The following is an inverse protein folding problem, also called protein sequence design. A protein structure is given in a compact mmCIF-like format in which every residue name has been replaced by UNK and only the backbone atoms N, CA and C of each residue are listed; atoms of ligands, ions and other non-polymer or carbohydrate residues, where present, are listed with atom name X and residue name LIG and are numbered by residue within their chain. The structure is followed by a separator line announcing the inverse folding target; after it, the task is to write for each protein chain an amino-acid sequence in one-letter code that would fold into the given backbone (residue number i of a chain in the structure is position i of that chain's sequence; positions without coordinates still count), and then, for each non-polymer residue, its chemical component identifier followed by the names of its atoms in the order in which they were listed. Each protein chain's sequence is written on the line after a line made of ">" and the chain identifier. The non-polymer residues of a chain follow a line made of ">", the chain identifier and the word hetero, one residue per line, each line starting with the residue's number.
data_IF_958321470727
#
_entry.id   IF_958321470727
#
_cell.length_a   1.000
_cell.length_b   1.000
_cell.length_c   1.000
_cell.angle_alpha   90.00
_cell.angle_beta   90.00
_cell.angle_gamma   90.00
#
_symmetry.space_group_name_H-M   'P 1'
#
loop_
_entity.id
_entity.type
_entity.pdbx_description
1 polymer ?
#
# COMPACT_ATOMS: atom_id res chain seq x y z
N UNK A 1 33.32 -48.01 -10.88
CA UNK A 1 32.67 -47.67 -9.61
C UNK A 1 32.31 -49.31 -9.09
N UNK A 2 32.84 -50.00 -8.58
CA UNK A 2 32.55 -51.61 -7.99
C UNK A 2 31.08 -51.35 -7.66
N UNK A 3 30.60 -52.71 -7.96
CA UNK A 3 29.02 -53.38 -7.24
C UNK A 3 29.24 -53.46 -5.80
N UNK A 4 30.58 -53.23 -5.14
CA UNK A 4 30.83 -53.59 -3.94
C UNK A 4 30.42 -52.41 -3.28
N UNK A 5 30.08 -51.00 -3.55
CA UNK A 5 30.01 -50.21 -3.01
C UNK A 5 28.75 -49.85 -2.62
N UNK A 6 27.65 -50.50 -3.65
CA UNK A 6 26.23 -50.10 -3.87
C UNK A 6 25.61 -51.14 -2.81
N UNK A 7 26.10 -52.24 -2.67
CA UNK A 7 25.71 -53.26 -1.93
C UNK A 7 26.10 -52.85 -0.64
N UNK A 8 27.17 -51.97 -0.24
CA UNK A 8 27.34 -51.54 1.53
C UNK A 8 26.69 -50.40 1.57
N UNK A 9 26.18 -49.77 1.22
CA UNK A 9 24.78 -48.65 1.01
C UNK A 9 23.61 -48.87 1.36
N UNK A 10 23.41 -50.36 0.41
CA UNK A 10 21.97 -50.94 1.12
C UNK A 10 22.29 -51.93 2.43
N UNK A 11 23.23 -52.75 2.54
CA UNK A 11 23.35 -53.21 4.11
C UNK A 11 23.29 -52.03 5.18
N UNK A 12 23.94 -50.99 5.20
CA UNK A 12 23.85 -49.97 6.04
C UNK A 12 22.53 -49.56 6.18
N UNK A 13 21.36 -49.02 5.23
CA UNK A 13 20.50 -48.26 4.95
C UNK A 13 19.33 -49.84 5.79
N UNK A 14 19.46 -51.00 6.00
CA UNK A 14 18.24 -51.77 6.42
C UNK A 14 18.77 -51.97 7.59
N UNK A 15 20.23 -51.71 8.60
CA UNK A 15 20.64 -51.96 10.07
C UNK A 15 20.21 -50.85 11.04
N UNK A 16 19.46 -49.39 10.32
CA UNK A 16 18.90 -48.69 11.20
C UNK A 16 17.42 -48.57 10.78
N UNK A 17 17.24 -49.35 11.70
CA UNK A 17 15.72 -49.79 11.71
C UNK A 17 14.88 -48.63 11.55
N UNK A 18 14.26 -48.32 10.07
CA UNK A 18 12.87 -47.67 9.99
C UNK A 18 11.71 -48.36 11.14
N UNK A 19 11.68 -46.85 12.34
CA UNK A 19 10.39 -46.72 12.93
C UNK A 19 9.91 -45.50 12.38
N UNK A 20 9.52 -45.19 11.65
CA UNK A 20 8.03 -44.24 11.22
C UNK A 20 7.86 -43.90 12.63
N UNK A 21 8.32 -42.46 13.29
CA UNK A 21 7.65 -41.86 14.27
C UNK A 21 6.02 -41.31 14.12
N UNK A 22 4.78 -41.79 14.97
CA UNK A 22 3.44 -41.50 14.55
C UNK A 22 3.69 -40.04 14.72
N UNK A 23 3.04 -38.90 13.94
CA UNK A 23 3.38 -37.91 13.82
C UNK A 23 2.81 -36.68 15.29
N UNK A 24 2.26 -38.20 16.19
CA UNK A 24 2.01 -37.43 17.69
C UNK A 24 2.90 -37.50 18.46
N UNK A 25 4.07 -37.74 18.26
CA UNK A 25 5.28 -38.05 19.08
C UNK A 25 6.19 -36.55 18.70
N UNK A 26 6.27 -36.15 17.70
CA UNK A 26 6.95 -34.95 17.03
C UNK A 26 6.05 -34.02 18.41
N UNK A 27 4.68 -33.82 18.11
CA UNK A 27 3.86 -32.46 18.92
C UNK A 27 4.35 -32.79 20.44
N UNK A 28 4.55 -34.02 21.32
CA UNK A 28 4.90 -33.91 22.39
C UNK A 28 6.27 -33.31 22.92
N UNK A 29 7.22 -33.89 21.97
CA UNK A 29 8.75 -33.17 22.36
C UNK A 29 9.04 -31.80 21.86
N UNK A 30 8.16 -31.49 21.64
CA UNK A 30 8.05 -29.98 21.12
C UNK A 30 7.05 -29.42 21.62
N UNK A 31 6.05 -29.86 22.49
CA UNK A 31 5.37 -29.20 23.43
C UNK A 31 5.81 -29.21 24.70
N UNK A 32 6.64 -30.11 25.19
CA UNK A 32 7.27 -30.05 26.64
C UNK A 32 8.57 -29.18 27.04
N UNK A 33 8.61 -28.12 26.12
CA UNK A 33 9.88 -27.30 26.20
C UNK A 33 9.30 -25.43 26.05
N UNK A 34 8.02 -25.66 25.90
CA UNK A 34 7.40 -23.81 25.98
C UNK A 34 7.47 -23.23 27.24
N UNK A 35 7.77 -23.56 28.57
CA UNK A 35 7.39 -23.03 29.50
C UNK A 35 8.57 -22.28 30.18
N UNK A 36 8.32 -20.86 29.87
CA UNK A 36 9.32 -19.89 30.08
C UNK A 36 11.14 -19.64 29.90
N UNK A 37 11.00 -18.58 28.75
CA UNK A 37 12.35 -17.76 28.37
C UNK A 37 12.82 -19.69 27.43
N UNK A 38 12.24 -20.10 26.22
CA UNK A 38 12.85 -20.82 25.74
C UNK A 38 13.57 -20.00 24.46
N UNK A 39 15.34 -20.52 24.75
CA UNK A 39 16.08 -19.64 23.99
C UNK A 39 15.77 -19.45 22.34
N UNK A 40 16.06 -18.42 21.94
CA UNK A 40 15.70 -18.57 20.35
C UNK A 40 16.43 -19.32 19.75
N UNK A 41 16.21 -20.91 19.43
CA UNK A 41 17.36 -21.94 18.81
C UNK A 41 17.22 -21.48 17.80
N UNK A 42 17.76 -20.97 17.00
CA UNK A 42 18.26 -20.92 15.47
C UNK A 42 18.24 -22.53 15.08
N UNK A 43 17.44 -22.73 13.63
CA UNK A 43 17.29 -23.70 13.12
C UNK A 43 18.04 -23.68 11.89
N UNK A 44 18.13 -24.24 11.15
CA UNK A 44 18.58 -24.53 9.91
C UNK A 44 17.27 -24.80 9.20
N UNK A 45 16.69 -24.54 8.06
CA UNK A 45 15.35 -25.17 7.27
C UNK A 45 15.63 -24.97 5.60
N UNK A 46 15.21 -26.09 5.06
CA UNK A 46 15.41 -25.99 3.53
C UNK A 46 14.69 -24.92 3.06
N UNK A 47 14.85 -23.66 2.00
CA UNK A 47 14.42 -22.82 1.59
C UNK A 47 12.81 -22.99 1.05
N UNK A 48 12.83 -24.38 0.55
CA UNK A 48 11.40 -24.63 -0.24
C UNK A 48 10.41 -25.19 0.67
N UNK A 49 10.84 -25.46 2.08
CA UNK A 49 9.56 -25.35 3.13
C UNK A 49 9.11 -24.57 3.46
N UNK A 50 9.62 -22.94 3.27
CA UNK A 50 9.01 -21.96 3.40
C UNK A 50 8.15 -21.28 2.82
N UNK A 51 7.02 -20.61 3.16
CA UNK A 51 5.86 -20.13 1.82
C UNK A 51 6.06 -18.25 3.18
N UNK A 52 6.51 -17.01 2.10
CA UNK A 52 6.11 -15.97 2.31
C UNK A 52 4.70 -15.47 3.27
N UNK A 53 4.63 -15.01 3.72
CA UNK A 53 3.23 -14.35 4.33
C UNK A 53 2.79 -13.48 3.14
N UNK A 54 0.96 -14.15 3.05
CA UNK A 54 0.05 -13.31 2.16
C UNK A 54 -0.37 -12.67 2.52
N UNK A 55 0.20 -11.89 3.78
CA UNK A 55 -0.64 -10.53 4.41
C UNK A 55 0.36 -9.47 4.78
N UNK A 56 1.81 -9.89 3.86
CA UNK A 56 2.76 -8.74 4.58
C UNK A 56 2.47 -7.51 3.46
N UNK A 57 2.33 -6.85 4.21
CA UNK A 57 2.23 -5.70 4.24
C UNK A 57 3.13 -4.89 2.87
N UNK A 58 4.20 -5.26 2.82
CA UNK A 58 5.73 -4.90 2.25
C UNK A 58 5.63 -5.81 0.92
N UNK A 59 5.16 -5.43 -0.12
CA UNK A 59 5.64 -6.24 -1.01
C UNK A 59 6.88 -5.67 -1.34
N UNK A 60 7.89 -6.69 -1.52
CA UNK A 60 9.48 -6.96 -1.59
C UNK A 60 9.68 -6.78 -3.78
N UNK A 61 8.47 -7.05 -4.32
CA UNK A 61 9.02 -7.07 -5.47
C UNK A 61 7.24 -5.94 -6.01
N UNK A 62 7.76 -5.11 -7.41
CA UNK A 62 5.98 -4.89 -7.51
C UNK A 62 5.20 -5.80 -8.79
N UNK A 63 5.06 -6.95 -7.74
CA UNK A 63 4.11 -8.48 -8.49
C UNK A 63 2.93 -7.81 -9.03
N UNK A 64 2.37 -8.92 -9.80
CA UNK A 64 0.86 -8.33 -10.07
C UNK A 64 -0.17 -9.97 -9.25
N UNK A 65 -0.66 -8.90 -8.49
CA UNK A 65 -1.53 -10.34 -7.77
C UNK A 65 -1.71 -11.46 -7.47
N UNK A 66 -2.16 -11.72 -9.53
CA UNK A 66 -2.16 -13.04 -10.05
C UNK A 66 -1.12 -13.64 -9.33
N UNK A 67 0.23 -12.93 -9.90
CA UNK A 67 1.45 -14.29 -9.89
C UNK A 67 1.63 -14.35 -7.99
N UNK A 68 1.42 -13.66 -7.68
CA UNK A 68 1.60 -14.22 -6.11
C UNK A 68 0.87 -14.71 -5.66
N UNK A 69 -0.75 -14.98 -5.99
CA UNK A 69 -1.49 -16.05 -5.86
C UNK A 69 -1.29 -17.44 -6.04
N UNK A 70 -0.49 -17.46 -7.20
CA UNK A 70 0.06 -18.24 -7.90
C UNK A 70 0.96 -19.43 -6.71
N UNK A 71 1.74 -18.94 -6.50
CA UNK A 71 2.62 -18.95 -5.18
C UNK A 71 2.33 -19.59 -4.21
N UNK A 72 1.10 -19.08 -3.73
CA UNK A 72 0.04 -19.37 -2.23
C UNK A 72 -0.84 -20.77 -2.74
N UNK A 73 -1.23 -20.76 -4.20
CA UNK A 73 -2.02 -22.28 -4.49
C UNK A 73 -1.06 -22.77 -4.36
N UNK A 74 0.15 -23.05 -4.44
CA UNK A 74 1.17 -23.77 -4.80
C UNK A 74 1.35 -24.39 -6.60
N UNK A 75 0.62 -23.49 -7.19
CA UNK A 75 0.58 -23.62 -8.60
C UNK A 75 1.93 -22.88 -9.24
N UNK A 76 2.85 -22.57 -8.72
CA UNK A 76 4.17 -21.82 -9.10
C UNK A 76 4.94 -21.91 -8.24
N UNK A 77 6.52 -22.21 -7.95
CA UNK A 77 7.12 -22.04 -7.13
C UNK A 77 7.91 -20.99 -7.08
N UNK A 78 8.79 -20.52 -5.94
CA UNK A 78 9.57 -19.37 -6.21
C UNK A 78 10.31 -19.20 -6.93
N UNK A 79 11.05 -19.92 -7.81
CA UNK A 79 12.17 -20.39 -8.92
C UNK A 79 10.86 -19.53 -10.53
N UNK A 80 10.02 -20.29 -10.45
CA UNK A 80 8.65 -20.05 -11.47
C UNK A 80 8.67 -18.46 -11.40
N UNK A 81 8.31 -17.93 -9.71
CA UNK A 81 8.22 -16.41 -9.69
C UNK A 81 8.96 -15.18 -9.96
N UNK A 82 10.41 -15.70 -9.82
CA UNK A 82 11.46 -15.14 -10.10
C UNK A 82 11.40 -15.32 -11.17
N UNK A 83 11.40 -16.50 -12.33
CA UNK A 83 11.08 -16.39 -14.23
C UNK A 83 10.27 -15.11 -14.53
N UNK A 84 9.26 -14.77 -13.99
CA UNK A 84 8.33 -13.76 -14.53
C UNK A 84 8.68 -12.52 -13.90
N UNK A 85 9.64 -12.54 -12.72
CA UNK A 85 9.90 -11.23 -12.17
C UNK A 85 11.35 -10.79 -13.15
N UNK A 86 12.14 -11.53 -13.44
CA UNK A 86 13.07 -11.81 -14.62
C UNK A 86 12.96 -11.02 -15.90
N UNK A 87 11.95 -11.45 -16.57
CA UNK A 87 11.35 -11.07 -17.68
C UNK A 87 11.03 -9.70 -17.73
N UNK A 88 10.03 -8.94 -16.18
CA UNK A 88 9.80 -7.59 -16.33
C UNK A 88 10.45 -6.69 -16.10
N UNK A 89 11.65 -6.87 -15.44
CA UNK A 89 13.35 -6.15 -14.94
C UNK A 89 13.18 -4.90 -16.25
N UNK A 90 13.08 -5.45 -17.04
CA UNK A 90 13.58 -4.59 -18.86
C UNK A 90 12.14 -3.63 -18.89
N UNK A 91 11.15 -3.84 -18.40
CA UNK A 91 10.31 -2.91 -18.97
C UNK A 91 9.50 -1.96 -17.79
N UNK A 92 10.23 -2.49 -16.23
CA UNK A 92 9.74 -1.72 -15.23
C UNK A 92 11.18 -1.11 -14.48
N UNK A 93 11.18 -0.25 -14.14
CA UNK A 93 12.33 0.37 -13.54
C UNK A 93 12.26 0.27 -12.10
N UNK A 94 11.11 -0.23 -11.37
CA UNK A 94 10.58 -0.39 -9.84
C UNK A 94 11.00 -2.08 -9.82
N UNK A 95 10.68 -2.45 -10.34
CA UNK A 95 10.87 -4.35 -10.99
C UNK A 95 12.47 -4.65 -10.74
N UNK A 96 13.78 -3.41 -11.85
CA UNK A 96 14.86 -3.85 -11.81
C UNK A 96 15.71 -3.14 -10.22
N UNK A 97 14.92 -2.23 -9.94
CA UNK A 97 15.48 -1.47 -8.62
C UNK A 97 15.60 -2.66 -7.40
N UNK A 98 14.46 -3.23 -7.03
CA UNK A 98 14.18 -3.61 -6.22
C UNK A 98 14.77 -5.17 -6.53
N UNK A 99 15.54 -5.76 -7.68
CA UNK A 99 15.82 -6.94 -8.39
C UNK A 99 17.36 -6.68 -7.92
N UNK A 100 18.24 -5.13 -8.46
CA UNK A 100 19.13 -5.11 -7.93
C UNK A 100 19.32 -4.95 -6.40
N UNK A 101 18.55 -4.14 -5.73
CA UNK A 101 18.88 -4.07 -3.62
C UNK A 101 18.88 -5.96 -3.43
N UNK A 102 17.91 -6.94 -4.23
CA UNK A 102 18.03 -8.09 -3.82
C UNK A 102 19.39 -8.92 -4.30
N UNK A 103 20.11 -8.80 -5.23
CA UNK A 103 21.54 -9.21 -5.64
C UNK A 103 22.21 -8.43 -4.40
N UNK A 104 22.06 -6.84 -4.32
CA UNK A 104 23.38 -6.72 -3.16
C UNK A 104 22.68 -7.49 -2.34
N UNK A 105 21.59 -8.03 -0.94
CA UNK A 105 21.94 -8.50 -0.51
C UNK A 105 21.70 -10.15 -0.53
N UNK A 106 22.25 -10.79 -1.48
CA UNK A 106 22.24 -11.83 -2.00
C UNK A 106 23.95 -12.22 -1.82
N UNK A 107 24.55 -10.91 -2.41
CA UNK A 107 26.37 -10.97 -2.44
C UNK A 107 26.39 -11.03 -0.99
N UNK A 108 25.83 -9.97 -0.44
CA UNK A 108 26.08 -10.17 1.01
C UNK A 108 25.97 -10.73 1.99
N UNK A 109 24.87 -12.05 1.44
CA UNK A 109 24.68 -13.39 2.25
C UNK A 109 25.50 -14.31 1.66
N UNK A 110 26.15 -14.50 0.72
CA UNK A 110 27.53 -14.98 0.11
C UNK A 110 28.47 -15.02 0.88
N UNK A 111 28.97 -13.33 1.00
CA UNK A 111 30.15 -12.84 1.45
C UNK A 111 30.16 -13.25 3.37
N UNK A 112 29.02 -12.60 3.84
CA UNK A 112 29.54 -12.77 4.84
C UNK A 112 28.71 -13.81 5.74
N UNK A 113 28.06 -14.73 5.03
CA UNK A 113 27.19 -15.16 5.61
C UNK A 113 25.55 -14.51 6.17
N UNK A 114 24.13 -15.07 6.68
CA UNK A 114 23.16 -14.90 7.29
C UNK A 114 23.19 -13.81 8.41
N UNK A 115 23.69 -12.61 8.17
CA UNK A 115 24.04 -11.98 9.68
C UNK A 115 22.91 -12.28 11.11
N UNK A 116 21.65 -12.37 10.27
CA UNK A 116 20.33 -12.01 11.50
C UNK A 116 19.29 -13.28 10.89
N UNK A 117 18.89 -14.29 11.67
CA UNK A 117 17.66 -15.56 11.57
C UNK A 117 16.68 -14.62 10.66
N UNK A 118 15.82 -15.58 10.59
CA UNK A 118 14.29 -15.16 9.80
C UNK A 118 13.22 -15.38 11.02
N UNK A 119 12.60 -15.14 10.98
CA UNK A 119 11.41 -15.64 11.78
C UNK A 119 9.78 -16.50 11.43
N UNK A 120 9.95 -17.86 11.31
CA UNK A 120 8.63 -18.52 10.92
C UNK A 120 7.69 -19.75 11.88
N UNK A 121 6.84 -19.57 11.50
CA UNK A 121 5.76 -19.93 12.49
C UNK A 121 5.63 -21.40 11.84
N UNK A 122 5.12 -22.89 11.95
CA UNK A 122 4.43 -23.50 11.67
C UNK A 122 3.13 -23.45 11.13
N UNK A 123 2.51 -23.70 10.43
CA UNK A 123 1.24 -23.38 9.60
C UNK A 123 0.46 -24.86 9.05
N UNK A 124 -0.68 -24.74 9.22
CA UNK A 124 -1.63 -25.93 8.76
C UNK A 124 -2.32 -25.18 7.88
N UNK A 125 -2.36 -26.61 6.62
CA UNK A 125 -3.47 -25.85 5.08
C UNK A 125 -2.39 -25.20 4.29
N UNK A 126 -0.86 -25.60 4.23
CA UNK A 126 -0.05 -24.91 3.64
C UNK A 126 -0.37 -25.96 2.05
N UNK A 127 0.35 -25.49 0.82
CA UNK A 127 -0.02 -25.94 0.16
C UNK A 127 1.83 -27.18 -0.14
N UNK A 128 1.18 -28.43 -0.59
CA UNK A 128 2.21 -29.61 -1.01
C UNK A 128 3.62 -29.03 -0.14
N UNK A 129 4.74 -29.13 0.38
CA UNK A 129 5.81 -28.94 0.38
C UNK A 129 6.14 -27.89 1.25
N UNK A 130 5.25 -26.98 1.63
CA UNK A 130 5.46 -25.63 2.58
C UNK A 130 5.05 -26.39 4.12
N UNK A 131 6.19 -25.91 4.74
CA UNK A 131 5.97 -26.62 6.26
C UNK A 131 5.49 -25.50 7.17
N UNK A 132 6.28 -24.25 6.80
CA UNK A 132 6.49 -23.02 7.71
C UNK A 132 5.93 -21.46 7.02
N UNK A 133 5.21 -20.78 7.73
CA UNK A 133 5.72 -19.57 6.84
C UNK A 133 6.04 -18.52 7.25
N UNK A 134 6.68 -17.67 6.84
CA UNK A 134 7.51 -16.75 7.36
C UNK A 134 6.97 -15.67 7.99
N UNK A 135 7.54 -15.13 9.60
CA UNK A 135 6.83 -13.72 9.93
C UNK A 135 7.91 -12.85 9.47
N UNK A 136 9.09 -12.89 9.92
CA UNK A 136 9.63 -11.88 9.67
C UNK A 136 11.25 -12.60 8.36
N UNK A 137 11.44 -11.44 7.64
CA UNK A 137 13.25 -11.94 6.82
C UNK A 137 12.45 -12.20 5.85
N UNK A 138 11.49 -12.07 4.81
CA UNK A 138 11.23 -12.14 3.59
C UNK A 138 12.46 -11.90 2.44
N UNK A 139 13.13 -10.81 2.76
CA UNK A 139 14.39 -10.64 2.27
C UNK A 139 15.08 -11.10 1.66
N UNK A 140 15.50 -11.99 2.87
CA UNK A 140 16.84 -13.06 3.71
C UNK A 140 16.16 -14.30 2.65
N UNK A 141 14.71 -14.58 2.56
CA UNK A 141 14.23 -15.94 1.65
C UNK A 141 14.30 -16.01 0.47
N UNK A 142 14.12 -14.72 -0.14
CA UNK A 142 14.16 -13.73 -1.64
C UNK A 142 15.37 -14.00 -2.31
N UNK A 143 16.46 -13.46 -1.65
CA UNK A 143 17.80 -13.48 -1.43
C UNK A 143 18.11 -14.89 -1.72
N UNK A 144 18.26 -15.64 -0.93
CA UNK A 144 18.29 -17.03 -1.09
C UNK A 144 17.78 -17.86 -2.22
N UNK A 145 16.62 -17.45 -2.53
CA UNK A 145 15.88 -18.46 -3.77
C UNK A 145 16.43 -17.67 -4.92
N UNK A 146 17.22 -16.49 -5.14
CA UNK A 146 17.68 -15.65 -6.23
C UNK A 146 19.25 -15.88 -6.01
N UNK A 147 19.82 -16.22 -5.33
CA UNK A 147 21.21 -16.97 -5.08
C UNK A 147 20.85 -17.75 -6.39
N UNK A 148 20.22 -19.07 -6.15
CA UNK A 148 20.34 -20.05 -6.83
C UNK A 148 19.94 -20.23 -8.47
N UNK A 149 18.77 -18.46 -8.82
CA UNK A 149 18.35 -18.53 -9.61
C UNK A 149 19.60 -17.95 -10.76
N UNK A 150 20.18 -17.21 -9.95
CA UNK A 150 21.74 -16.35 -10.78
C UNK A 150 22.87 -17.30 -10.75
N UNK A 151 22.90 -18.48 -9.86
CA UNK A 151 23.85 -19.63 -9.93
C UNK A 151 23.36 -20.29 -11.51
N UNK A 152 22.51 -20.58 -11.85
CA UNK A 152 21.55 -21.07 -13.01
C UNK A 152 21.86 -20.07 -14.48
N UNK A 153 21.26 -18.72 -14.42
CA UNK A 153 20.70 -18.03 -15.17
C UNK A 153 22.00 -16.77 -15.64
N UNK A 154 22.19 -16.66 -14.59
CA UNK A 154 23.30 -14.87 -14.99
C UNK A 154 24.55 -14.67 -13.54
N UNK A 155 25.47 -16.38 -13.62
CA UNK A 155 26.70 -16.12 -12.37
C UNK A 155 27.49 -15.21 -12.47
N UNK A 156 27.55 -14.39 -12.99
CA UNK A 156 28.49 -13.13 -13.79
C UNK A 156 27.89 -11.96 -12.46
N UNK A 157 26.36 -12.08 -12.21
CA UNK A 157 25.62 -11.30 -11.40
C UNK A 157 26.38 -11.93 -9.75
N UNK A 158 26.90 -12.89 -9.61
CA UNK A 158 27.40 -13.19 -7.83
C UNK A 158 28.87 -13.13 -8.29
N UNK A 159 29.37 -12.13 -6.91
CA UNK A 159 30.65 -11.27 -6.76
C UNK A 159 31.73 -12.67 -6.58
N UNK A 160 31.26 -13.44 -5.64
CA UNK A 160 31.86 -14.52 -5.12
C UNK A 160 31.87 -15.97 -5.68
N UNK A 161 32.85 -16.85 -5.96
CA UNK A 161 33.13 -18.31 -6.86
C UNK A 161 31.84 -19.21 -5.53
N UNK A 162 31.62 -19.96 -6.30
CA UNK A 162 30.97 -21.27 -5.30
C UNK A 162 31.76 -21.96 -4.49
N UNK A 163 33.00 -21.85 -4.08
CA UNK A 163 33.86 -22.62 -3.36
C UNK A 163 34.71 -21.16 -2.28
N UNK A 164 34.23 -20.08 -2.49
CA UNK A 164 34.38 -18.64 -1.27
C UNK A 164 33.05 -18.78 -0.30
N UNK A 165 31.58 -19.33 -1.00
CA UNK A 165 30.40 -18.97 -0.36
C UNK A 165 30.24 -19.32 1.48
N UNK A 166 30.36 -18.67 2.10
CA UNK A 166 30.42 -19.06 3.49
C UNK A 166 28.97 -19.97 3.92
N UNK A 167 28.08 -19.83 3.08
CA UNK A 167 26.89 -20.64 3.74
C UNK A 167 26.36 -21.11 2.59
N UNK A 168 25.31 -22.45 2.86
CA UNK A 168 24.98 -23.32 1.78
C UNK A 168 23.46 -22.41 1.58
N UNK A 169 23.23 -21.60 0.38
CA UNK A 169 22.64 -21.18 0.07
C UNK A 169 21.08 -22.21 -0.18
N UNK A 170 21.32 -23.66 0.04
CA UNK A 170 20.03 -24.65 0.19
C UNK A 170 19.35 -24.13 1.38
N UNK A 171 20.09 -23.95 2.11
CA UNK A 171 19.78 -23.55 3.85
C UNK A 171 19.17 -22.01 4.27
N UNK A 172 18.47 -22.07 5.19
CA UNK A 172 18.10 -20.93 5.75
C UNK A 172 18.41 -20.81 7.42
N UNK A 173 18.45 -19.88 8.04
CA UNK A 173 19.23 -19.46 9.36
C UNK A 173 17.60 -18.81 9.91
N UNK A 174 17.04 -20.14 10.79
CA UNK A 174 15.24 -19.49 11.42
C UNK A 174 15.07 -19.79 12.83
N UNK A 175 14.29 -19.04 13.42
CA UNK A 175 13.98 -19.01 14.56
C UNK A 175 12.50 -19.74 14.69
N UNK A 176 12.20 -20.49 15.42
CA UNK A 176 10.81 -21.09 14.91
C UNK A 176 10.11 -20.82 15.96
N UNK A 177 8.86 -20.11 15.71
CA UNK A 177 7.88 -19.43 17.33
C UNK A 177 6.63 -20.23 17.35
N UNK A 178 6.11 -19.83 18.01
CA UNK A 178 4.52 -20.94 17.95
C UNK A 178 3.34 -20.38 17.29
N UNK A 179 3.21 -19.01 17.69
CA UNK A 179 1.62 -18.93 16.41
C UNK A 179 2.35 -17.34 15.37
N UNK A 180 2.23 -16.92 14.42
CA UNK A 180 2.61 -15.37 13.70
C UNK A 180 1.80 -14.29 14.61
N UNK A 181 2.88 -13.47 14.56
CA UNK A 181 1.95 -12.01 15.15
C UNK A 181 2.40 -11.02 14.27
N UNK A 182 1.19 -10.52 13.45
CA UNK A 182 1.22 -9.12 12.67
C UNK A 182 1.98 -8.00 13.49
N UNK A 183 1.38 -7.24 14.60
CA UNK A 183 1.24 -6.77 15.71
C UNK A 183 3.39 -7.08 15.69
N UNK A 184 3.62 -7.89 16.08
CA UNK A 184 5.59 -7.92 16.39
C UNK A 184 6.18 -7.67 14.49
N UNK A 185 5.33 -8.47 13.57
CA UNK A 185 6.10 -7.88 12.23
C UNK A 185 5.90 -6.76 12.28
N UNK A 186 5.14 -5.56 12.51
CA UNK A 186 4.99 -4.23 12.12
C UNK A 186 6.32 -3.24 12.60
N UNK A 187 5.60 -4.69 14.35
CA UNK A 187 6.49 -3.16 15.39
C UNK A 187 7.79 -3.43 15.26
N UNK A 188 8.48 -4.55 14.43
CA UNK A 188 10.15 -5.01 14.30
C UNK A 188 10.28 -3.88 12.87
N UNK A 189 9.21 -3.88 11.96
CA UNK A 189 9.64 -3.35 11.11
C UNK A 189 9.50 -1.55 10.84
N UNK A 190 8.71 -1.38 12.00
CA UNK A 190 8.90 0.42 12.57
C UNK A 190 9.89 0.49 13.31
N UNK A 191 10.11 -0.49 14.33
CA UNK A 191 11.68 -0.07 15.06
C UNK A 191 12.77 0.09 13.84
N UNK A 192 13.20 -0.83 12.81
CA UNK A 192 14.26 -0.20 11.47
C UNK A 192 13.61 0.45 10.35
N UNK A 193 12.53 1.04 10.88
CA UNK A 193 12.33 1.89 9.65
C UNK A 193 12.64 1.06 8.50
N UNK A 194 11.71 0.43 8.12
CA UNK A 194 11.65 -0.44 6.56
C UNK A 194 11.17 -0.25 5.75
N UNK A 195 10.31 0.48 6.10
CA UNK A 195 9.35 0.90 4.69
C UNK A 195 9.89 1.28 3.93
N UNK A 196 9.46 0.84 2.26
CA UNK A 196 10.04 1.62 1.40
C UNK A 196 9.19 2.73 0.91
N UNK A 197 8.02 2.46 1.12
CA UNK A 197 6.73 3.53 0.51
C UNK A 197 6.04 3.79 1.80
N UNK A 198 5.18 5.03 2.08
CA UNK A 198 4.42 5.35 2.94
C UNK A 198 2.88 4.58 3.04
N UNK A 199 2.49 3.84 1.66
CA UNK A 199 1.78 2.66 1.44
C UNK A 199 2.09 1.44 1.78
N UNK A 200 3.45 0.80 1.68
CA UNK A 200 3.78 0.02 2.47
C UNK A 200 3.15 -0.11 4.11
N UNK A 201 3.81 1.10 4.93
CA UNK A 201 3.53 1.36 5.88
C UNK A 201 2.35 1.15 6.24
N UNK A 202 1.45 2.36 5.55
CA UNK A 202 -0.50 2.20 5.59
C UNK A 202 -0.73 0.54 5.64
N UNK A 203 -0.42 -0.25 4.45
CA UNK A 203 -0.79 -1.37 4.77
C UNK A 203 -0.75 -2.46 5.58
N UNK A 204 0.68 -2.45 6.12
CA UNK A 204 1.33 -3.06 7.63
C UNK A 204 0.24 -2.77 8.40
N UNK A 205 -0.07 -1.33 9.09
CA UNK A 205 -1.33 -0.65 9.93
C UNK A 205 -2.21 -1.45 9.33
N UNK A 206 -2.76 -1.30 8.23
CA UNK A 206 -3.88 -2.35 8.42
C UNK A 206 -3.95 -3.70 8.31
N UNK A 207 -3.23 -4.12 8.07
CA UNK A 207 -3.19 -5.80 7.58
C UNK A 207 -3.13 -6.05 9.56
N UNK A 208 -2.37 -5.90 10.13
CA UNK A 208 -1.91 -5.98 11.63
C UNK A 208 -3.92 -5.62 12.13
N UNK A 209 -4.21 -4.30 11.99
CA UNK A 209 -6.17 -4.11 12.19
C UNK A 209 -6.85 -5.06 11.68
N UNK A 210 -6.84 -5.75 11.03
CA UNK A 210 -7.30 -6.93 10.56
C UNK A 210 -7.36 -7.76 11.18
N UNK A 211 -6.25 -8.60 11.20
CA UNK A 211 -5.99 -9.32 12.34
C UNK A 211 -6.73 -9.32 14.05
N UNK A 212 -6.39 -8.29 14.36
CA UNK A 212 -6.74 -8.06 15.64
C UNK A 212 -8.31 -7.79 15.79
N UNK A 213 -9.16 -7.63 14.91
CA UNK A 213 -10.42 -7.20 14.38
C UNK A 213 -11.10 -9.11 14.74
N UNK A 214 -9.69 -9.73 14.67
CA UNK A 214 -10.72 -11.20 13.58
C UNK A 214 -11.04 -12.11 12.35
N UNK A 215 -10.79 -10.51 11.96
CA UNK A 215 -11.07 -10.28 10.28
C UNK A 215 -9.88 -11.55 9.34
N UNK A 216 -10.19 -12.72 9.48
CA UNK A 216 -9.42 -13.53 8.54
C UNK A 216 -8.85 -12.98 7.35
N UNK A 217 -8.98 -12.86 6.38
CA UNK A 217 -8.15 -11.89 5.49
C UNK A 217 -8.08 -13.17 3.96
N UNK A 218 -9.74 -13.49 4.14
CA UNK A 218 -10.11 -14.23 2.97
C UNK A 218 -10.06 -13.21 1.92
N UNK A 219 -9.49 -14.05 0.51
CA UNK A 219 -9.22 -13.62 -0.78
C UNK A 219 -7.54 -13.03 -1.01
N UNK A 220 -7.36 -12.74 -1.78
CA UNK A 220 -6.33 -12.22 -3.00
C UNK A 220 -5.12 -11.78 -1.97
N UNK A 221 -4.13 -11.83 -1.98
CA UNK A 221 -3.18 -11.29 -1.51
C UNK A 221 -2.86 -9.61 -1.82
N UNK A 222 -2.64 -8.82 -1.15
CA UNK A 222 -2.65 -7.40 -1.93
C UNK A 222 -1.49 -7.10 -2.73
N UNK A 223 -1.94 -6.69 -3.50
CA UNK A 223 -0.56 -6.42 -4.89
C UNK A 223 -1.28 -5.62 -6.14
N UNK A 224 -0.51 -5.50 -6.88
CA UNK A 224 -1.00 -4.58 -8.04
C UNK A 224 -1.91 -5.25 -9.36
N UNK A 225 -3.01 -5.22 -9.95
CA UNK A 225 -3.47 -5.52 -10.68
C UNK A 225 -4.08 -4.31 -11.53
N UNK A 226 -3.73 -4.82 -13.27
CA UNK A 226 -3.86 -3.51 -14.15
C UNK A 226 -3.64 -2.37 -13.58
N UNK A 227 -2.58 -2.11 -12.82
CA UNK A 227 -1.89 -0.77 -12.53
C UNK A 227 -2.92 -0.06 -10.91
N UNK A 228 -4.08 -0.96 -10.26
CA UNK A 228 -4.68 -0.90 -9.32
C UNK A 228 -3.83 -1.50 -8.02
N UNK A 229 -4.20 -0.68 -7.03
CA UNK A 229 -3.63 -1.57 -5.54
C UNK A 229 -4.85 -2.48 -5.26
N UNK A 230 -4.93 -3.83 -5.70
CA UNK A 230 -6.23 -4.38 -5.50
C UNK A 230 -5.44 -5.08 -3.71
N UNK A 231 -6.87 -4.72 -2.58
CA UNK A 231 -6.71 -5.20 -1.08
C UNK A 231 -7.77 -6.52 -0.55
N UNK A 232 -7.73 -7.07 0.23
CA UNK A 232 -8.26 -7.75 0.96
C UNK A 232 -9.59 -6.73 1.42
N UNK A 233 -10.69 -7.16 1.46
CA UNK A 233 -11.99 -6.21 1.89
C UNK A 233 -11.45 -6.23 3.50
N UNK A 234 -10.94 -7.10 3.89
CA UNK A 234 -10.73 -6.72 5.53
C UNK A 234 -9.40 -5.41 6.01
N UNK A 235 -9.01 -5.68 5.22
CA UNK A 235 -7.80 -4.28 4.95
C UNK A 235 -8.66 -2.91 4.53
N UNK A 236 -9.43 -3.03 3.93
CA UNK A 236 -10.41 -1.48 3.41
C UNK A 236 -11.14 -1.50 5.07
N UNK A 237 -11.85 -2.24 5.28
CA UNK A 237 -12.74 -2.45 6.51
C UNK A 237 -11.75 -1.83 7.74
N UNK A 238 -10.52 -2.63 7.82
CA UNK A 238 -9.79 -1.82 9.05
C UNK A 238 -9.22 -0.90 9.00
N UNK A 239 -8.98 -0.50 7.96
CA UNK A 239 -8.36 0.98 7.40
C UNK A 239 -9.20 1.94 7.56
N UNK A 240 -10.92 1.94 7.12
CA UNK A 240 -11.74 2.84 7.15
C UNK A 240 -12.27 2.47 9.07
N UNK A 241 -12.12 1.56 9.67
CA UNK A 241 -12.18 1.33 11.36
C UNK A 241 -11.51 2.38 12.21
N UNK A 242 -9.67 1.97 11.56
CA UNK A 242 -8.96 2.95 12.35
C UNK A 242 -8.74 2.09 13.87
N UNK A 243 -8.23 3.17 14.49
CA UNK A 243 -7.63 2.92 15.99
C UNK A 243 -8.66 2.75 17.09
N UNK A 244 -10.26 2.63 16.64
CA UNK A 244 -11.55 2.48 17.23
C UNK A 244 -11.44 1.12 18.23
N UNK A 245 -11.20 1.65 19.82
CA UNK A 245 -11.55 0.19 20.60
C UNK A 245 -10.09 -0.19 20.62
N UNK A 246 -9.06 -0.10 20.09
CA UNK A 246 -7.96 -0.72 20.16
C UNK A 246 -6.61 0.53 20.42
N UNK A 247 -6.93 0.54 21.90
CA UNK A 247 -5.97 1.35 22.51
C UNK A 247 -4.55 0.40 23.13
N UNK A 248 -5.11 -1.04 23.48
CA UNK A 248 -3.87 -1.63 23.78
C UNK A 248 -2.66 -2.12 22.71
N UNK A 249 -3.14 -1.66 21.46
CA UNK A 249 -1.97 -2.12 20.41
C UNK A 249 -0.69 -0.67 20.70
N UNK A 250 -1.24 0.29 21.20
CA UNK A 250 -0.31 1.55 20.55
C UNK A 250 0.48 1.37 21.93
N UNK A 251 0.30 0.52 22.85
CA UNK A 251 1.85 0.23 23.73
C UNK A 251 3.00 -0.29 23.13
N UNK A 252 2.60 -1.23 21.86
CA UNK A 252 3.17 -2.24 21.43
C UNK A 252 4.01 -1.63 20.10
N UNK A 253 3.64 -0.03 19.92
CA UNK A 253 4.22 0.01 18.45
C UNK A 253 4.78 1.20 18.77
N UNK A 254 5.99 1.37 18.47
CA UNK A 254 6.93 2.87 18.24
C UNK A 254 6.46 3.70 17.75
N UNK A 255 5.25 3.99 17.16
CA UNK A 255 4.54 4.69 16.48
C UNK A 255 3.12 5.43 17.17
N UNK A 256 3.02 6.89 17.02
CA UNK A 256 1.70 7.92 17.58
C UNK A 256 0.64 7.18 16.69
N UNK A 257 -0.42 7.06 18.06
CA UNK A 257 -1.72 7.41 17.10
C UNK A 257 -2.27 8.02 16.25
N UNK A 258 -2.04 9.30 16.26
CA UNK A 258 -1.90 10.39 14.73
C UNK A 258 -1.33 10.01 13.97
N UNK A 259 0.03 9.13 14.26
CA UNK A 259 1.06 8.34 12.82
C UNK A 259 0.22 7.60 12.21
N UNK A 260 -0.06 6.68 12.83
CA UNK A 260 -0.68 5.20 12.46
C UNK A 260 -2.19 6.02 11.82
N UNK A 261 -3.03 6.69 12.41
CA UNK A 261 -4.20 7.45 11.57
C UNK A 261 -4.15 7.97 10.07
N UNK A 262 -3.03 8.91 9.93
CA UNK A 262 -2.29 9.34 9.20
C UNK A 262 -2.47 8.40 8.01
N UNK A 263 -1.42 7.56 8.12
CA UNK A 263 -1.45 6.39 7.04
C UNK A 263 -2.38 5.59 6.24
N UNK A 264 -3.14 5.30 7.31
CA UNK A 264 -4.73 4.51 7.33
C UNK A 264 -5.37 5.48 6.77
N UNK A 265 -5.35 7.00 6.51
CA UNK A 265 -6.13 7.76 5.56
C UNK A 265 -5.88 7.66 4.18
N UNK A 266 -4.49 7.36 3.94
CA UNK A 266 -3.73 7.46 2.99
C UNK A 266 -4.92 6.47 1.84
N UNK A 267 -4.91 4.81 2.27
CA UNK A 267 -5.71 3.85 1.61
C UNK A 267 -7.00 4.87 1.49
N UNK A 268 -7.33 5.08 2.49
CA UNK A 268 -8.99 5.18 2.11
C UNK A 268 -9.80 6.46 1.47
N UNK A 269 -8.86 7.11 1.32
CA UNK A 269 -9.08 8.85 0.64
C UNK A 269 -7.67 8.58 -0.58
N UNK A 270 -6.71 8.25 -1.15
CA UNK A 270 -5.96 8.35 -2.23
C UNK A 270 -7.26 7.09 -3.54
N UNK A 271 -7.27 6.95 -4.23
CA UNK A 271 -7.69 6.66 -5.84
C UNK A 271 -7.00 5.00 -5.39
N UNK A 272 -7.00 4.15 -6.02
CA UNK A 272 -6.44 2.52 -6.29
C UNK A 272 -5.31 2.83 -7.31
N UNK A 273 -5.37 3.66 -8.21
CA UNK A 273 -3.87 3.70 -9.23
C UNK A 273 -3.53 4.65 -9.03
N UNK A 274 -3.54 5.68 -8.24
CA UNK A 274 -2.52 6.61 -6.73
C UNK A 274 -1.92 5.87 -5.98
N UNK A 275 -2.58 5.43 -5.42
CA UNK A 275 -1.82 4.24 -4.31
C UNK A 275 -0.79 2.88 -4.56
N UNK A 276 -1.35 2.51 -6.22
CA UNK A 276 -0.20 1.96 -6.66
C UNK A 276 0.93 2.40 -7.40
N UNK A 277 0.83 3.31 -8.01
CA UNK A 277 1.73 4.70 -8.48
C UNK A 277 2.53 4.83 -7.24
N UNK A 278 2.65 5.81 -6.05
CA UNK A 278 2.84 5.90 -4.74
C UNK A 278 3.53 4.74 -4.55
N UNK A 279 3.14 3.61 -4.57
CA UNK A 279 4.14 2.38 -4.07
C UNK A 279 5.33 1.69 -4.89
N UNK A 280 4.89 1.77 -6.24
CA UNK A 280 5.97 1.67 -7.42
C UNK A 280 6.95 2.82 -6.93
N UNK A 281 6.97 4.00 -6.88
CA UNK A 281 8.03 5.14 -6.63
C UNK A 281 8.17 4.97 -5.36
N UNK A 282 8.01 4.14 -4.42
CA UNK A 282 8.64 4.48 -3.07
C UNK A 282 7.94 6.19 -2.40
N UNK A 283 7.02 6.47 -3.02
CA UNK A 283 6.32 7.94 -2.47
C UNK A 283 6.27 8.01 -1.09
N UNK A 284 6.87 8.92 -0.20
CA UNK A 284 6.51 9.27 1.06
C UNK A 284 5.28 10.02 1.67
N UNK A 285 5.20 9.76 2.85
CA UNK A 285 3.13 10.50 3.63
C UNK A 285 3.64 11.71 3.68
N UNK A 286 4.59 12.30 3.27
CA UNK A 286 4.78 14.10 2.67
C UNK A 286 4.36 14.47 1.62
N UNK A 287 4.42 13.82 0.83
CA UNK A 287 4.44 14.13 -0.80
C UNK A 287 3.32 13.73 -0.87
N UNK A 288 2.50 13.10 -0.31
CA UNK A 288 0.81 12.16 -0.92
C UNK A 288 0.10 13.11 -0.16
N UNK A 289 -0.04 13.28 0.91
CA UNK A 289 -0.54 14.14 2.10
C UNK A 289 -1.76 15.38 1.01
N UNK A 290 -1.11 16.20 0.56
CA UNK A 290 -1.39 16.81 -0.66
C UNK A 290 -2.91 16.82 -1.10
N UNK A 291 -2.72 15.78 -2.20
CA UNK A 291 -3.57 14.77 -2.93
C UNK A 291 -4.65 14.33 -1.99
N UNK A 292 -4.70 13.93 -0.45
CA UNK A 292 -5.94 13.43 0.00
C UNK A 292 -7.28 14.49 -0.02
N UNK A 293 -7.03 15.43 -0.16
CA UNK A 293 -8.41 16.65 -0.01
C UNK A 293 -8.45 16.54 -1.59
N UNK A 294 -7.76 15.75 -2.23
CA UNK A 294 -8.15 16.49 -3.95
C UNK A 294 -9.35 15.24 -4.65
N UNK A 295 -9.99 15.60 -5.48
CA UNK A 295 -10.75 14.83 -6.42
C UNK A 295 -10.13 13.64 -6.54
N UNK A 296 -10.74 12.54 -7.15
CA UNK A 296 -9.50 11.34 -8.08
C UNK A 296 -8.94 11.88 -9.42
N UNK A 297 -9.87 12.57 -10.09
CA UNK A 297 -9.07 13.04 -11.30
C UNK A 297 -7.77 13.89 -11.04
N UNK A 298 -7.85 14.59 -10.04
CA UNK A 298 -6.93 15.44 -9.71
C UNK A 298 -5.47 15.30 -9.38
N UNK A 299 -5.87 13.89 -8.11
CA UNK A 299 -5.29 13.08 -7.76
C UNK A 299 -4.06 12.04 -8.44
N UNK A 300 -5.09 11.78 -9.47
CA UNK A 300 -4.09 11.12 -10.86
C UNK A 300 -2.84 11.75 -11.74
N UNK A 301 -3.90 13.15 -12.28
CA UNK A 301 -2.72 14.26 -12.50
C UNK A 301 -1.50 14.18 -11.64
N UNK A 302 -2.18 14.30 -10.57
CA UNK A 302 -0.74 15.48 -9.41
C UNK A 302 0.00 14.22 -9.17
N UNK A 303 0.07 13.04 -9.17
CA UNK A 303 0.69 11.69 -8.97
C UNK A 303 1.58 11.78 -10.56
N UNK A 304 1.33 11.73 -11.13
CA UNK A 304 1.70 11.56 -11.96
C UNK A 304 3.03 12.63 -12.27
N UNK A 305 2.48 13.76 -12.21
CA UNK A 305 3.56 15.19 -12.19
C UNK A 305 4.52 15.44 -11.29
N UNK A 306 4.13 14.50 -9.75
CA UNK A 306 4.67 14.31 -8.88
C UNK A 306 6.11 13.21 -9.11
N UNK A 307 5.56 12.36 -9.86
CA UNK A 307 6.75 10.59 -10.01
C UNK A 307 7.10 11.41 -11.20
N UNK A 308 7.16 12.17 -12.17
CA UNK A 308 7.54 12.62 -13.52
C UNK A 308 8.65 13.53 -13.22
N UNK A 309 8.74 14.22 -12.33
CA UNK A 309 9.82 15.58 -12.28
C UNK A 309 10.12 14.84 -10.83
N UNK A 310 9.84 13.67 -9.91
CA UNK A 310 10.53 13.41 -8.94
C UNK A 310 10.34 14.51 -7.64
N UNK A 311 8.85 15.52 -7.41
CA UNK A 311 8.91 16.41 -6.99
C UNK A 311 9.15 16.28 -5.16
N UNK A 312 9.89 17.12 -4.69
CA UNK A 312 9.72 17.19 -3.35
C UNK A 312 8.63 17.27 -2.48
N UNK A 313 8.47 16.92 -1.15
CA UNK A 313 7.41 17.07 -0.54
C UNK A 313 6.59 18.88 -0.44
N UNK A 314 7.40 19.45 -0.22
CA UNK A 314 7.68 21.08 -0.74
C UNK A 314 6.33 21.48 -1.96
N UNK A 315 7.01 21.08 -3.16
CA UNK A 315 6.77 21.35 -4.74
C UNK A 315 5.25 20.51 -4.75
N UNK A 316 5.54 19.26 -4.46
CA UNK A 316 3.85 18.66 -4.37
C UNK A 316 2.91 19.57 -3.34
N UNK A 317 3.00 20.02 -2.59
CA UNK A 317 1.95 21.16 -2.04
C UNK A 317 1.93 22.22 -2.49
N UNK A 318 2.96 22.74 -3.06
CA UNK A 318 2.76 24.02 -4.17
C UNK A 318 2.14 24.08 -5.04
N UNK A 319 2.21 22.42 -6.12
CA UNK A 319 1.50 22.10 -7.19
C UNK A 319 0.34 21.68 -6.73
N UNK A 320 -0.34 21.37 -5.80
CA UNK A 320 -1.66 20.93 -4.99
C UNK A 320 -1.91 22.34 -4.76
N UNK A 321 -1.46 23.51 -4.50
CA UNK A 321 -2.17 24.37 -4.19
C UNK A 321 -2.70 25.41 -5.51
N UNK A 322 -1.83 25.59 -6.34
CA UNK A 322 -1.75 25.95 -7.63
C UNK A 322 -3.22 25.47 -8.37
N UNK A 323 -3.07 24.26 -8.33
CA UNK A 323 -4.32 23.57 -9.32
C UNK A 323 -5.72 24.34 -8.14
N UNK A 324 -5.57 24.35 -7.03
CA UNK A 324 -6.79 25.05 -6.61
C UNK A 324 -7.12 26.71 -6.84
N UNK A 325 -5.96 27.28 -7.20
CA UNK A 325 -6.14 28.73 -7.51
C UNK A 325 -6.57 28.79 -8.41
N UNK A 326 -6.09 27.86 -9.59
CA UNK A 326 -6.25 27.90 -10.95
C UNK A 326 -7.68 27.53 -11.21
N UNK A 327 -8.45 26.73 -10.28
CA UNK A 327 -9.82 26.32 -10.28
C UNK A 327 -10.71 27.64 -9.91
N UNK A 328 -10.36 28.45 -9.25
CA UNK A 328 -10.90 29.28 -8.51
C UNK A 328 -10.51 30.57 -9.57
N UNK A 329 -9.73 30.86 -10.24
CA UNK A 329 -9.99 31.93 -11.29
C UNK A 329 -10.89 31.38 -12.31
N UNK A 330 -10.46 30.21 -13.24
CA UNK A 330 -11.67 29.61 -14.26
C UNK A 330 -13.04 30.14 -13.27
N UNK A 331 -13.81 29.82 -12.35
CA UNK A 331 -14.70 29.96 -11.66
C UNK A 331 -15.48 31.18 -11.61
N UNK A 332 -14.22 32.17 -11.49
CA UNK A 332 -14.51 33.63 -11.31
C UNK A 332 -14.34 34.76 -12.96
N UNK A 333 -13.97 33.94 -13.76
CA UNK A 333 -13.58 34.29 -14.97
C UNK A 333 -14.91 33.88 -15.70
N UNK A 334 -15.53 32.53 -15.53
CA UNK A 334 -16.88 32.30 -15.72
C UNK A 334 -18.06 33.01 -15.68
N UNK A 335 -17.82 33.39 -14.56
CA UNK A 335 -19.13 34.47 -13.73
C UNK A 335 -19.26 35.59 -14.14
N UNK A 336 -17.61 36.33 -14.67
CA UNK A 336 -17.14 37.59 -14.81
C UNK A 336 -17.77 37.93 -16.56
N UNK A 337 -17.59 36.57 -17.45
CA UNK A 337 -18.12 36.58 -18.92
C UNK A 337 -20.05 36.36 -18.53
N UNK A 338 -20.29 35.57 -17.74
CA UNK A 338 -21.87 35.94 -17.51
C UNK A 338 -22.37 36.76 -17.39
N UNK A 339 -21.90 37.58 -16.25
CA UNK A 339 -22.27 39.44 -15.92
C UNK A 339 -22.43 39.69 -17.57
N UNK A 340 -21.38 39.76 -18.42
CA UNK A 340 -21.12 40.57 -19.47
C UNK A 340 -22.09 40.27 -20.24
N UNK A 341 -22.40 39.33 -20.07
CA UNK A 341 -23.68 38.93 -21.43
C UNK A 341 -24.96 39.11 -20.79
N UNK A 342 -25.27 39.31 -19.82
CA UNK A 342 -26.65 39.72 -19.12
C UNK A 342 -26.55 41.40 -19.12
N UNK A 343 -25.08 42.06 -19.36
CA UNK A 343 -25.20 43.32 -19.09
C UNK A 343 -25.84 43.58 -20.46
N UNK A 344 -25.16 42.96 -21.83
CA UNK A 344 -25.03 43.20 -22.98
C UNK A 344 -26.47 42.83 -23.42
N UNK A 345 -27.10 41.60 -22.90
CA UNK A 345 -28.12 41.51 -23.41
C UNK A 345 -29.68 42.56 -22.93
N UNK A 346 -29.38 43.48 -21.89
CA UNK A 346 -29.87 44.87 -21.06
C UNK A 346 -29.70 45.17 -21.85
N UNK A 347 -28.68 45.99 -22.45
CA UNK A 347 -28.41 46.85 -23.55
C UNK A 347 -29.26 47.27 -24.47
N UNK A 348 -29.12 45.51 -25.09
CA UNK A 348 -29.67 45.35 -26.66
C UNK A 348 -31.02 44.74 -26.45
N UNK A 349 -32.08 46.09 -25.72
CA UNK A 349 -33.35 45.89 -26.37
C UNK A 349 -34.02 45.77 -27.56
N UNK A 350 -33.66 45.09 -28.28
CA UNK A 350 -34.29 44.84 -30.00
C UNK A 350 -34.78 43.57 -30.61
N UNK A 351 -34.15 42.67 -30.23
CA UNK A 351 -34.11 41.33 -31.24
C UNK A 351 -34.28 39.62 -30.72
N UNK A 352 -34.91 39.33 -30.49
CA UNK A 352 -35.00 37.93 -29.86
C UNK A 352 -33.73 37.00 -30.27
N UNK A 353 -32.70 37.58 -29.70
CA UNK A 353 -31.38 36.02 -29.89
C UNK A 353 -31.95 34.91 -29.63
N UNK A 354 -31.82 33.65 -30.97
CA UNK A 354 -31.87 32.11 -30.17
C UNK A 354 -31.03 31.85 -29.07
N UNK A 355 -31.81 30.93 -28.06
CA UNK A 355 -31.49 30.39 -26.50
C UNK A 355 -30.46 28.82 -27.31
N UNK A 356 -29.31 29.35 -27.61
CA UNK A 356 -27.99 28.29 -27.86
C UNK A 356 -27.55 28.74 -26.71
N UNK A 357 -27.10 27.79 -25.47
CA UNK A 357 -26.92 27.62 -24.14
C UNK A 357 -25.23 28.53 -24.51
N UNK A 358 -24.96 29.44 -24.15
CA UNK A 358 -23.79 30.24 -24.36
C UNK A 358 -22.36 29.46 -23.97
N UNK A 359 -21.08 28.78 -24.70
CA UNK A 359 -20.22 27.98 -24.76
C UNK A 359 -19.47 28.18 -23.02
N UNK A 360 -19.93 29.53 -22.28
CA UNK A 360 -19.50 30.51 -21.33
C UNK A 360 -20.71 29.91 -19.77
N UNK A 361 -21.69 29.15 -20.52
CA UNK A 361 -22.68 28.69 -19.39
C UNK A 361 -22.54 27.44 -19.23
N UNK A 362 -21.96 26.69 -20.63
CA UNK A 362 -21.84 24.79 -20.50
C UNK A 362 -19.84 24.82 -19.92
N UNK A 363 -19.30 25.97 -19.72
CA UNK A 363 -17.94 26.35 -19.11
C UNK A 363 -18.18 26.86 -17.83
N UNK A 364 -19.13 27.24 -16.95
CA UNK A 364 -19.64 27.54 -15.54
C UNK A 364 -20.61 26.35 -15.46
N UNK A 365 -21.14 25.52 -15.83
CA UNK A 365 -22.42 24.24 -15.63
C UNK A 365 -21.18 23.39 -14.82
N UNK A 366 -20.02 23.15 -16.18
CA UNK A 366 -19.36 22.02 -15.75
C UNK A 366 -17.80 22.51 -14.85
N UNK A 367 -17.86 23.97 -14.15
CA UNK A 367 -17.12 24.25 -13.37
C UNK A 367 -18.32 23.86 -11.55
N UNK A 368 -19.81 24.38 -11.34
CA UNK A 368 -20.43 23.98 -10.81
C UNK A 368 -20.61 22.23 -10.97
N UNK A 369 -20.92 21.58 -11.55
CA UNK A 369 -20.74 20.17 -11.27
C UNK A 369 -19.95 19.41 -11.20
N UNK A 370 -18.36 19.95 -11.08
CA UNK A 370 -17.06 19.64 -10.57
C UNK A 370 -17.30 20.50 -8.97
N UNK A 371 -17.49 21.20 -8.58
CA UNK A 371 -18.00 21.51 -7.02
C UNK A 371 -19.11 20.67 -6.25
N UNK A 372 -20.19 20.84 -6.91
CA UNK A 372 -21.13 19.90 -6.58
C UNK A 372 -20.86 17.81 -6.39
N UNK A 373 -20.05 17.43 -7.63
CA UNK A 373 -19.61 16.35 -7.33
C UNK A 373 -17.97 16.19 -6.21
N UNK A 374 -17.66 17.42 -5.76
CA UNK A 374 -16.97 17.61 -4.55
C UNK A 374 -17.85 17.85 -3.53
N UNK A 375 -18.51 18.07 -3.67
CA UNK A 375 -19.98 18.64 -1.88
C UNK A 375 -20.66 16.86 -1.99
N UNK A 376 -21.03 16.52 -3.05
CA UNK A 376 -21.48 15.16 -3.37
C UNK A 376 -20.74 13.80 -2.30
N UNK A 377 -19.27 14.00 -2.75
CA UNK A 377 -18.28 12.91 -2.54
C UNK A 377 -17.85 13.34 -0.97
N UNK A 378 -18.15 14.82 -0.47
CA UNK A 378 -17.52 15.18 1.01
C UNK A 378 -19.35 14.73 1.94
N UNK A 379 -20.77 14.89 1.71
CA UNK A 379 -21.88 14.35 1.68
C UNK A 379 -22.00 12.99 1.65
N UNK A 380 -21.45 12.31 0.93
CA UNK A 380 -20.86 10.32 1.10
C UNK A 380 -20.48 10.05 2.16
N UNK A 381 -19.33 11.17 2.76
CA UNK A 381 -18.34 10.89 3.76
C UNK A 381 -18.59 11.40 5.13
N UNK A 382 -19.12 12.27 5.24
CA UNK A 382 -19.80 12.49 6.32
C UNK A 382 -20.88 12.73 6.92
N UNK A 383 -21.85 12.58 7.83
CA UNK A 383 -22.84 12.49 8.55
C UNK A 383 -23.46 13.76 8.11
N UNK A 384 -24.63 13.78 8.05
CA UNK A 384 -25.56 15.21 7.92
C UNK A 384 -24.78 16.89 8.99
N UNK A 385 -24.53 16.16 10.28
CA UNK A 385 -24.30 16.42 11.53
C UNK A 385 -22.94 16.65 11.22
N UNK A 386 -22.02 16.49 10.94
CA UNK A 386 -20.60 16.23 10.83
C UNK A 386 -20.57 17.43 9.64
N UNK A 387 -21.08 17.52 8.35
CA UNK A 387 -21.07 18.83 7.38
C UNK A 387 -21.60 19.90 8.02
N UNK A 388 -22.61 19.77 8.85
CA UNK A 388 -23.50 20.99 9.66
C UNK A 388 -22.05 21.69 10.37
N UNK A 389 -21.41 20.91 11.26
CA UNK A 389 -20.26 21.25 12.45
C UNK A 389 -19.01 22.18 11.58
N UNK A 390 -18.84 21.44 10.34
CA UNK A 390 -17.37 21.99 9.55
C UNK A 390 -17.96 23.15 8.35
N UNK A 391 -18.92 23.15 8.33
CA UNK A 391 -19.34 24.63 8.02
C UNK A 391 -19.42 25.32 8.52
N UNK A 392 -20.01 25.26 9.94
CA UNK A 392 -19.90 26.33 10.97
C UNK A 392 -18.70 26.65 11.36
N UNK A 393 -17.97 25.91 11.69
CA UNK A 393 -16.84 25.63 12.29
C UNK A 393 -15.69 26.61 11.14
N UNK A 394 -15.77 26.24 9.52
CA UNK A 394 -15.03 26.78 8.27
C UNK A 394 -16.13 28.60 8.27
N UNK A 395 -16.91 28.46 8.75
CA UNK A 395 -18.30 30.09 8.93
C UNK A 395 -17.48 30.42 9.90
N UNK A 396 -17.22 30.29 11.24
CA UNK A 396 -16.77 30.81 12.72
C UNK A 396 -15.42 31.04 12.29
N UNK A 397 -14.05 30.39 11.48
CA UNK A 397 -12.57 31.00 11.72
C UNK A 397 -12.61 31.82 10.45
N UNK A 398 -13.61 32.36 9.94
CA UNK A 398 -13.71 33.29 8.48
C UNK A 398 -14.04 34.23 9.50
N UNK A 399 -15.24 34.22 10.33
CA UNK A 399 -15.64 35.64 10.88
C UNK A 399 -14.70 36.32 12.18
N UNK A 400 -13.62 35.55 12.59
CA UNK A 400 -12.76 36.05 13.52
C UNK A 400 -11.52 36.59 12.60
N UNK A 401 -10.70 36.49 11.01
CA UNK A 401 -10.48 37.03 10.49
C UNK A 401 -11.27 38.51 9.66
N UNK A 402 -12.73 38.90 9.67
CA UNK A 402 -13.05 40.19 8.95
C UNK A 402 -13.35 40.81 10.10
N UNK A 403 -13.25 40.88 11.04
CA UNK A 403 -13.36 41.89 12.06
C UNK A 403 -12.80 43.23 11.79
N UNK A 404 -12.08 43.40 11.36
CA UNK A 404 -11.28 44.69 10.97
C UNK A 404 -11.87 45.59 9.46
N UNK A 405 -12.13 44.92 8.46
CA UNK A 405 -12.35 45.74 7.43
C UNK A 405 -14.23 45.64 7.15
N UNK A 406 -14.11 46.93 6.53
CA UNK A 406 -15.70 47.44 6.28
C UNK A 406 -16.21 47.23 5.05
N UNK A 407 -17.40 46.47 4.97
CA UNK A 407 -18.55 46.66 3.89
C UNK A 407 -18.35 46.08 3.07
N UNK A 408 -16.50 44.98 2.46
CA UNK A 408 -17.41 44.49 1.27
C UNK A 408 -18.03 43.34 1.63
N UNK A 409 -18.81 43.11 0.33
CA UNK A 409 -20.37 41.76 0.14
C UNK A 409 -19.47 40.57 0.60
N UNK A 410 -19.41 39.67 1.62
CA UNK A 410 -19.30 38.59 2.13
C UNK A 410 -19.73 37.38 1.30
N UNK A 411 -18.88 36.10 1.55
CA UNK A 411 -19.37 34.57 0.65
C UNK A 411 -20.20 34.54 1.68
N UNK A 412 -20.97 34.82 2.50
CA UNK A 412 -21.99 34.57 3.15
C UNK A 412 -22.98 34.70 2.45
N UNK A 413 -23.26 36.07 1.81
CA UNK A 413 -24.00 36.91 0.93
C UNK A 413 -24.37 36.41 -0.50
N UNK A 414 -22.78 36.28 -0.73
CA UNK A 414 -22.92 35.12 -2.39
C UNK A 414 -23.56 33.57 -2.88
N UNK A 415 -23.02 33.35 -1.83
CA UNK A 415 -23.72 31.71 -1.84
C UNK A 415 -25.69 31.92 -1.14
N UNK A 416 -25.48 32.47 -0.13
CA UNK A 416 -27.32 33.18 0.02
C UNK A 416 -28.14 33.31 -1.61
N UNK A 417 -27.34 34.32 -1.78
CA UNK A 417 -27.70 35.21 -3.17
C UNK A 417 -27.38 34.43 -4.40
N UNK A 418 -26.98 32.98 -4.70
CA UNK A 418 -26.87 32.06 -5.75
C UNK A 418 -27.46 31.33 -5.32
N UNK A 419 -27.92 30.70 -4.21
CA UNK A 419 -28.95 30.05 -3.99
C UNK A 419 -30.74 30.51 -4.05
N UNK A 420 -30.93 31.74 -3.64
CA UNK A 420 -32.07 32.51 -4.01
C UNK A 420 -32.23 32.50 -5.70
N UNK A 421 -31.31 32.97 -6.67
CA UNK A 421 -31.21 32.72 -7.66
C UNK A 421 -31.16 31.46 -8.12
N UNK A 422 -30.97 30.11 -7.36
CA UNK A 422 -31.38 29.16 -8.34
C UNK A 422 -33.21 28.47 -7.74
N UNK A 423 -33.22 29.38 -6.89
CA UNK A 423 -34.89 28.72 -6.35
C UNK A 423 -36.02 29.74 -7.45
N UNK A 424 -35.23 31.17 -8.16
CA UNK A 424 -35.96 31.85 -8.76
C UNK A 424 -35.81 31.04 -10.59
N UNK A 425 -34.59 30.91 -10.75
CA UNK A 425 -34.67 29.95 -12.27
C UNK A 425 -35.56 28.72 -12.28
N UNK A 426 -35.56 27.81 -10.90
CA UNK A 426 -36.60 26.79 -10.52
C UNK A 426 -38.42 27.05 -11.02
N UNK A 427 -38.09 27.77 -10.46
CA UNK A 427 -39.54 28.43 -10.15
C UNK A 427 -40.37 29.11 -11.69
N UNK A 428 -38.89 29.79 -12.31
CA UNK A 428 -39.32 30.37 -13.56
C UNK A 428 -39.50 29.09 -14.86
N UNK A 429 -39.30 27.83 -14.68
CA UNK A 429 -39.31 26.81 -15.37
C UNK A 429 -37.84 27.09 -16.46
N UNK A 430 -36.91 27.51 -16.44
CA UNK A 430 -35.95 27.57 -17.11
C UNK A 430 -34.85 27.25 -17.17
#
# INVERSE_FOLDING_TARGET
>A
MSQDRADRIRANFLRQGGRSRPAADVEESVSLSLGKRADERVISLDINELLPDRYQGRLRWPIEASQMAKLYDGSWSAQQLLDAIAAERGENDAVQAAWQQSIDLANSILAEGQVAPITVAPQRGLPSGYRFVIETGEGRYWAYHLIHWLSEHAPTQLLLPQAEWREDPQYIRAIAITEPSRLRQVAENEQRQSYASAIDRALAYASMLAEEGGHLVEGSAPGIEAGRLVLPEAYWRAARQGLRGKRQLLDQLPASRRQIQRHLKLLTALDPTVLASAKQHNLSEAQLRPLVSKPASDQRALIGTIVAESLSSREAHELSEQLADDEIYDIEGALGALRATEESARNDSGDAIPLTLPEEVAKLLRALARVAGRYESLRQRASERELATLIEAELDHYDEHTRGAQRLKTPRYRIGKLLALFDQLEESGK
#
